data_IF_583506094341
#
_entry.id   IF_583506094341
#
_cell.length_a   1.000
_cell.length_b   1.000
_cell.length_c   1.000
_cell.angle_alpha   90.00
_cell.angle_beta   90.00
_cell.angle_gamma   90.00
#
_symmetry.space_group_name_H-M   'P 1'
#
loop_
_entity.id
_entity.type
_entity.pdbx_description
1 polymer ?
#
# COMPACT_ATOMS: atom_id res chain seq x y z
N UNK A 1 24.84 20.74 0.67
CA UNK A 1 25.70 19.20 0.28
C UNK A 1 26.64 19.15 0.88
N UNK A 2 26.94 18.12 1.97
CA UNK A 2 28.23 18.17 3.01
C UNK A 2 29.24 17.29 1.89
N UNK A 3 29.74 17.63 1.34
CA UNK A 3 30.94 17.07 0.47
C UNK A 3 31.76 16.07 1.82
N UNK A 4 32.07 16.73 3.28
CA UNK A 4 32.66 16.08 4.15
C UNK A 4 32.69 14.95 4.56
N UNK A 5 30.79 14.25 3.89
CA UNK A 5 31.01 12.97 4.26
C UNK A 5 31.89 12.34 3.23
N UNK A 6 31.78 12.38 2.17
CA UNK A 6 32.57 11.83 0.87
C UNK A 6 33.74 11.19 1.34
N UNK A 7 34.40 12.09 1.81
CA UNK A 7 36.19 11.88 2.33
C UNK A 7 36.83 10.54 2.53
N UNK A 8 35.50 10.06 4.05
CA UNK A 8 36.13 9.10 4.44
C UNK A 8 35.26 7.24 4.02
N UNK A 9 34.66 8.04 3.12
CA UNK A 9 33.49 6.88 2.47
C UNK A 9 34.43 5.73 1.60
N UNK A 10 33.95 4.45 1.89
CA UNK A 10 34.28 3.68 1.21
C UNK A 10 34.01 3.71 -0.57
N UNK A 11 35.00 3.01 -1.61
CA UNK A 11 34.53 3.36 -3.08
C UNK A 11 33.19 3.13 -3.32
N UNK A 12 32.56 1.71 -2.48
CA UNK A 12 31.14 1.39 -2.78
C UNK A 12 29.90 2.50 -2.11
N UNK A 13 30.38 2.83 -1.02
CA UNK A 13 29.76 4.11 -0.24
C UNK A 13 29.56 5.43 -1.38
N UNK A 14 30.33 6.08 -1.70
CA UNK A 14 30.59 6.69 -2.98
C UNK A 14 29.40 6.77 -3.53
N UNK A 15 29.96 5.34 -4.28
CA UNK A 15 28.87 5.17 -5.73
C UNK A 15 27.32 4.89 -4.95
N UNK A 16 27.22 4.69 -4.10
CA UNK A 16 25.87 4.06 -3.31
C UNK A 16 25.31 5.57 -3.71
N UNK A 17 25.77 6.51 -2.59
CA UNK A 17 25.52 8.34 -2.59
C UNK A 17 25.47 8.86 -3.82
N UNK A 18 26.18 8.73 -5.16
CA UNK A 18 26.19 9.59 -6.20
C UNK A 18 24.31 8.78 -6.60
N UNK A 19 24.33 7.43 -7.07
CA UNK A 19 22.85 6.68 -7.05
C UNK A 19 22.02 7.16 -6.51
N UNK A 20 21.74 7.07 -5.11
CA UNK A 20 20.60 7.92 -4.38
C UNK A 20 20.19 9.38 -4.49
N UNK A 21 21.21 10.17 -5.30
CA UNK A 21 20.85 11.49 -5.53
C UNK A 21 20.62 11.81 -6.84
N UNK A 22 20.37 10.69 -7.71
CA UNK A 22 20.42 11.26 -9.18
C UNK A 22 21.36 12.22 -9.68
N UNK A 23 22.81 12.10 -9.32
CA UNK A 23 23.90 12.60 -9.72
C UNK A 23 24.23 13.19 -10.90
N UNK A 24 24.43 14.40 -11.77
CA UNK A 24 24.65 14.30 -13.14
C UNK A 24 26.50 13.44 -13.07
N UNK A 25 27.19 13.09 -12.49
CA UNK A 25 28.20 12.28 -12.37
C UNK A 25 27.98 10.64 -12.52
N UNK A 26 26.49 10.35 -12.55
CA UNK A 26 26.72 8.84 -12.71
C UNK A 26 26.52 7.84 -13.78
N UNK A 27 26.07 8.92 -15.27
CA UNK A 27 26.76 8.21 -16.41
C UNK A 27 27.94 8.41 -16.82
N UNK A 28 29.04 9.34 -16.35
CA UNK A 28 30.21 9.23 -16.37
C UNK A 28 30.97 8.21 -15.64
N UNK A 29 30.72 8.19 -14.48
CA UNK A 29 31.14 7.20 -13.96
C UNK A 29 30.57 5.57 -13.74
N UNK A 30 30.10 5.27 -14.51
CA UNK A 30 29.26 3.89 -14.93
C UNK A 30 29.97 3.78 -16.15
N UNK A 31 30.33 4.70 -17.22
CA UNK A 31 31.20 4.36 -18.45
C UNK A 31 32.53 4.10 -18.18
N UNK A 32 33.08 4.93 -17.06
CA UNK A 32 34.96 4.92 -16.70
C UNK A 32 34.60 3.73 -16.17
N UNK A 33 33.88 3.17 -14.83
CA UNK A 33 34.04 1.97 -14.27
C UNK A 33 33.74 0.81 -15.11
N UNK A 34 32.75 1.14 -16.41
CA UNK A 34 32.58 -0.30 -17.07
C UNK A 34 33.56 -0.31 -18.40
N UNK A 35 34.03 0.66 -18.57
CA UNK A 35 35.50 0.51 -19.67
C UNK A 35 37.12 0.18 -19.37
N UNK A 36 36.87 0.06 -18.12
CA UNK A 36 37.73 -0.41 -16.51
C UNK A 36 37.95 -1.77 -17.01
N UNK A 37 36.43 -2.48 -17.52
CA UNK A 37 37.02 -3.67 -17.41
C UNK A 37 36.38 -4.91 -16.22
N UNK A 38 35.92 -3.98 -14.82
CA UNK A 38 35.61 -4.32 -13.68
C UNK A 38 34.48 -4.89 -13.50
N UNK A 39 33.47 -4.51 -14.18
CA UNK A 39 32.06 -5.06 -14.38
C UNK A 39 31.27 -4.68 -12.94
N UNK A 40 31.94 -4.00 -12.22
CA UNK A 40 31.88 -3.57 -11.21
C UNK A 40 30.88 -2.57 -10.25
N UNK A 41 30.24 -1.99 -11.49
CA UNK A 41 28.97 -0.94 -11.56
C UNK A 41 27.87 -2.22 -11.65
N UNK A 42 27.92 -2.62 -12.42
CA UNK A 42 26.77 -4.08 -12.21
C UNK A 42 26.94 -5.08 -11.47
N UNK A 43 27.73 -5.67 -10.67
CA UNK A 43 27.95 -6.11 -9.39
C UNK A 43 27.48 -5.27 -8.64
N UNK A 44 27.60 -4.30 -8.34
CA UNK A 44 27.29 -3.68 -7.17
C UNK A 44 25.64 -3.34 -7.23
N UNK A 45 25.14 -2.61 -8.76
CA UNK A 45 23.56 -2.67 -8.82
C UNK A 45 23.04 -4.20 -8.52
N UNK A 46 23.54 -5.18 -9.30
CA UNK A 46 23.02 -6.69 -8.61
C UNK A 46 23.08 -7.25 -7.07
N UNK A 47 24.30 -6.29 -6.39
CA UNK A 47 24.38 -6.82 -5.00
C UNK A 47 23.48 -5.81 -4.61
N UNK A 48 23.10 -4.76 -5.09
CA UNK A 48 22.03 -3.68 -4.31
C UNK A 48 20.80 -4.32 -4.23
N UNK A 49 20.21 -4.67 -5.89
CA UNK A 49 19.05 -5.94 -6.33
C UNK A 49 19.00 -6.75 -4.97
N UNK A 50 19.81 -7.64 -5.16
CA UNK A 50 19.65 -9.08 -4.21
C UNK A 50 19.51 -8.61 -2.93
N UNK A 51 19.99 -7.75 -2.03
CA UNK A 51 20.07 -7.16 -0.81
C UNK A 51 18.92 -6.45 -0.35
N UNK A 52 18.18 -5.68 -1.36
CA UNK A 52 16.63 -5.38 -1.62
C UNK A 52 15.73 -6.51 -1.61
N UNK A 53 15.47 -7.45 -2.37
CA UNK A 53 15.05 -8.36 -2.39
C UNK A 53 15.46 -9.12 -0.96
N UNK A 54 16.19 -9.77 -0.67
CA UNK A 54 16.42 -10.07 0.65
C UNK A 54 15.78 -9.74 1.75
N UNK A 55 16.41 -7.92 1.90
CA UNK A 55 15.04 -7.62 2.89
C UNK A 55 13.55 -7.31 3.00
N UNK A 56 13.41 -7.57 1.71
CA UNK A 56 11.89 -7.39 1.43
C UNK A 56 11.61 -9.05 1.95
N UNK A 57 11.83 -10.08 1.65
CA UNK A 57 11.43 -11.18 2.05
C UNK A 57 11.48 -11.39 3.74
N UNK A 58 12.89 -11.05 3.95
CA UNK A 58 13.11 -11.01 5.57
C UNK A 58 11.75 -10.12 6.57
N UNK A 59 11.39 -9.17 5.92
CA UNK A 59 10.32 -8.17 6.34
C UNK A 59 8.89 -9.05 6.23
N UNK A 60 9.15 -9.74 5.31
CA UNK A 60 7.37 -11.03 5.08
C UNK A 60 7.48 -11.55 6.08
N UNK A 61 9.14 -12.56 5.98
CA UNK A 61 8.81 -13.85 7.21
C UNK A 61 9.09 -12.87 8.50
N UNK A 62 8.97 -12.24 8.92
CA UNK A 62 9.36 -11.25 10.31
C UNK A 62 7.83 -10.95 10.50
N UNK A 63 7.41 -10.44 9.97
CA UNK A 63 5.32 -10.07 9.63
C UNK A 63 4.65 -11.36 9.86
N UNK A 64 5.16 -12.42 9.09
CA UNK A 64 4.28 -13.75 8.73
C UNK A 64 4.57 -14.27 10.76
N UNK A 65 5.70 -14.45 11.10
CA UNK A 65 5.69 -14.78 12.21
C UNK A 65 5.16 -14.32 13.29
N UNK A 66 4.56 -12.85 13.51
CA UNK A 66 3.77 -12.53 14.55
C UNK A 66 2.09 -12.66 14.83
N UNK A 67 1.91 -13.78 13.57
CA UNK A 67 0.24 -14.08 13.26
C UNK A 67 0.89 -15.79 14.01
N UNK A 68 1.69 -16.04 14.64
CA UNK A 68 1.48 -17.29 15.46
C UNK A 68 1.52 -18.59 14.82
N UNK A 69 2.20 -18.70 13.78
CA UNK A 69 2.19 -20.11 12.58
C UNK A 69 2.25 -20.80 13.24
N UNK A 70 1.71 -22.31 13.14
CA UNK A 70 2.00 -23.75 13.60
C UNK A 70 3.47 -23.75 12.97
N UNK A 71 4.52 -24.50 13.77
CA UNK A 71 5.67 -24.66 13.14
C UNK A 71 5.54 -25.80 11.59
N UNK A 72 4.61 -26.41 11.15
CA UNK A 72 4.16 -26.95 9.99
C UNK A 72 3.29 -26.14 9.19
N UNK A 73 3.60 -26.07 7.80
CA UNK A 73 3.11 -25.21 6.82
C UNK A 73 1.29 -26.02 6.73
N UNK A 74 0.53 -25.57 6.14
CA UNK A 74 -0.58 -26.03 5.48
C UNK A 74 -0.69 -27.15 4.26
N UNK A 75 -0.56 -28.40 4.40
CA UNK A 75 -0.22 -29.32 2.87
C UNK A 75 -0.99 -28.22 2.00
N UNK A 76 -1.75 -27.38 2.07
CA UNK A 76 -2.60 -26.47 0.90
C UNK A 76 -1.68 -26.77 -0.38
N UNK A 77 -1.68 -26.85 -1.67
CA UNK A 77 -1.50 -26.60 -3.02
C UNK A 77 -0.94 -25.34 -3.50
N UNK A 78 -1.92 -24.26 -3.02
CA UNK A 78 -2.16 -22.70 -2.92
C UNK A 78 -1.47 -22.23 -2.08
N UNK A 79 -0.33 -22.85 -1.16
CA UNK A 79 0.26 -21.67 0.15
C UNK A 79 1.87 -21.17 -0.92
N UNK A 80 2.19 -22.26 -1.78
CA UNK A 80 3.16 -21.97 -2.96
C UNK A 80 3.10 -20.88 -4.09
N UNK A 81 1.81 -21.31 -4.87
CA UNK A 81 1.47 -19.79 -5.60
C UNK A 81 1.22 -18.76 -4.82
N UNK A 82 0.44 -18.73 -3.81
CA UNK A 82 0.15 -17.19 -3.34
C UNK A 82 1.30 -16.44 -2.28
N UNK A 83 2.45 -17.44 -1.93
CA UNK A 83 3.65 -16.65 -1.61
C UNK A 83 4.78 -16.27 -2.49
N UNK A 84 4.10 -17.04 -3.98
CA UNK A 84 5.16 -16.56 -5.32
C UNK A 84 4.13 -14.76 -5.46
N UNK A 85 3.38 -14.83 -5.36
CA UNK A 85 2.28 -13.64 -6.06
C UNK A 85 2.94 -12.20 -4.71
N UNK A 86 2.60 -12.70 -3.67
CA UNK A 86 3.35 -11.88 -2.40
C UNK A 86 4.87 -11.30 -2.64
N UNK A 87 5.54 -12.49 -2.91
CA UNK A 87 7.30 -12.25 -3.18
C UNK A 87 7.40 -10.91 -4.28
N UNK A 88 6.65 -11.56 -5.40
CA UNK A 88 7.06 -10.35 -6.93
C UNK A 88 6.87 -9.12 -6.13
N UNK A 89 4.87 -9.11 -5.61
CA UNK A 89 4.49 -7.52 -5.21
C UNK A 89 5.33 -6.64 -4.19
N UNK A 90 5.40 -7.76 -3.15
CA UNK A 90 6.60 -6.78 -2.39
C UNK A 90 8.10 -6.08 -3.00
N UNK A 91 8.57 -7.45 -3.70
CA UNK A 91 9.97 -6.83 -4.14
C UNK A 91 9.91 -5.43 -5.67
N UNK A 92 8.52 -5.20 -5.93
CA UNK A 92 7.87 -4.09 -6.60
C UNK A 92 7.61 -2.60 -5.62
N UNK A 93 7.69 -3.03 -4.32
CA UNK A 93 6.98 -2.09 -3.12
C UNK A 93 7.87 -1.72 -2.23
N UNK A 94 8.00 -0.95 -1.84
CA UNK A 94 8.42 -0.31 -0.81
C UNK A 94 7.17 -0.04 0.24
N UNK A 95 6.24 -0.61 0.72
CA UNK A 95 5.28 -0.16 1.55
C UNK A 95 5.66 -1.29 2.33
N UNK A 96 5.69 -0.92 3.70
CA UNK A 96 5.67 -1.76 4.84
C UNK A 96 4.32 -2.42 5.16
N UNK A 97 2.76 -1.60 4.87
CA UNK A 97 1.75 -1.86 4.89
C UNK A 97 1.38 -3.25 4.31
N UNK A 98 1.60 -3.00 2.91
CA UNK A 98 1.39 -3.71 1.87
C UNK A 98 2.01 -5.25 2.16
N UNK A 99 3.38 -5.17 3.20
CA UNK A 99 3.76 -6.59 3.57
C UNK A 99 3.54 -7.12 4.33
N UNK A 100 3.07 -5.90 5.60
CA UNK A 100 1.83 -6.53 6.79
C UNK A 100 0.39 -7.35 5.74
N UNK A 101 -0.20 -6.57 4.86
CA UNK A 101 -1.19 -7.03 4.46
C UNK A 101 -1.27 -8.71 3.65
N UNK A 102 -0.08 -8.82 3.19
CA UNK A 102 0.13 -10.08 2.10
C UNK A 102 0.69 -11.29 3.61
N UNK A 103 1.25 -10.66 4.55
CA UNK A 103 1.38 -11.68 5.80
C UNK A 103 -0.04 -11.94 6.37
N UNK A 104 -0.40 -11.22 6.61
CA UNK A 104 -1.81 -11.50 7.06
C UNK A 104 -2.42 -12.73 6.51
N UNK A 105 -2.67 -12.14 4.38
CA UNK A 105 -3.11 -13.56 3.95
C UNK A 105 -2.32 -14.55 3.81
N UNK A 106 -1.41 -14.66 3.97
CA UNK A 106 -0.50 -15.97 4.06
C UNK A 106 -0.44 -16.40 5.08
N UNK A 107 -0.55 -16.05 6.35
CA UNK A 107 -1.06 -16.79 7.35
C UNK A 107 -2.43 -17.24 7.93
N UNK A 108 -3.37 -16.41 7.23
CA UNK A 108 -4.28 -17.44 6.73
C UNK A 108 -4.33 -18.57 5.83
N UNK A 109 -4.01 -18.50 4.85
CA UNK A 109 -3.77 -20.12 4.29
C UNK A 109 -2.55 -20.86 4.71
N UNK A 110 -1.41 -20.74 5.31
CA UNK A 110 -0.26 -21.13 6.39
C UNK A 110 -1.56 -21.74 7.30
N UNK A 111 -2.44 -21.47 7.84
CA UNK A 111 -3.45 -22.05 9.10
C UNK A 111 -4.55 -22.97 8.47
N UNK A 112 -4.92 -22.81 7.59
CA UNK A 112 -6.01 -23.09 6.74
C UNK A 112 -5.81 -24.46 6.13
N UNK A 113 -6.25 -25.81 6.53
CA UNK A 113 -6.37 -26.81 5.73
C UNK A 113 -7.15 -26.63 4.42
N UNK A 114 -8.14 -26.40 4.08
CA UNK A 114 -8.61 -26.42 2.93
C UNK A 114 -8.51 -24.59 2.31
N UNK A 115 -8.45 -24.30 1.24
CA UNK A 115 -8.00 -22.67 0.87
C UNK A 115 -9.34 -22.81 -0.34
N UNK A 116 -9.93 -21.68 -0.58
CA UNK A 116 -10.58 -21.10 -1.84
C UNK A 116 -9.34 -20.33 -2.52
N UNK A 117 -8.85 -20.84 -3.25
CA UNK A 117 -7.55 -20.32 -4.33
C UNK A 117 -8.40 -19.45 -5.21
N UNK A 118 -9.15 -19.65 -5.99
CA UNK A 118 -9.92 -18.45 -6.73
C UNK A 118 -10.11 -17.12 -6.38
N UNK A 119 -10.80 -17.53 -4.80
CA UNK A 119 -11.06 -15.82 -3.89
C UNK A 119 -9.74 -15.69 -3.83
N UNK A 120 -8.58 -16.27 -2.89
CA UNK A 120 -7.80 -15.58 -2.21
C UNK A 120 -6.35 -15.18 -3.85
N UNK A 121 -6.23 -15.96 -4.77
CA UNK A 121 -6.00 -15.19 -6.27
C UNK A 121 -6.48 -13.93 -6.22
N UNK A 122 -7.56 -13.85 -6.22
CA UNK A 122 -8.14 -13.03 -6.40
C UNK A 122 -7.53 -11.30 -5.89
N UNK A 123 -7.62 -11.34 -4.35
CA UNK A 123 -7.72 -10.73 -3.23
C UNK A 123 -6.10 -10.86 -3.08
N UNK A 124 -5.15 -11.50 -3.32
CA UNK A 124 -3.68 -11.26 -4.10
C UNK A 124 -3.58 -10.09 -5.00
N UNK A 125 -4.07 -10.12 -6.04
CA UNK A 125 -4.10 -9.69 -7.43
C UNK A 125 -4.33 -8.19 -7.13
N UNK A 126 -5.76 -7.98 -6.32
CA UNK A 126 -6.23 -6.76 -6.13
C UNK A 126 -5.30 -6.34 -5.11
N UNK A 127 -4.55 -6.75 -3.81
CA UNK A 127 -3.89 -5.66 -3.32
C UNK A 127 -2.75 -5.24 -3.19
N UNK A 128 -1.97 -6.55 -4.75
CA UNK A 128 -0.94 -6.30 -5.44
C UNK A 128 -1.24 -4.38 -5.73
N UNK A 129 -2.72 -4.06 -6.56
CA UNK A 129 -2.57 -3.36 -7.33
C UNK A 129 -2.82 -2.08 -6.46
N UNK A 130 -2.91 -1.96 -4.98
CA UNK A 130 -3.32 -1.26 -4.17
C UNK A 130 -2.21 -0.37 -3.54
N UNK A 131 -2.08 0.81 -3.19
CA UNK A 131 -1.06 1.32 -2.26
C UNK A 131 -1.23 1.77 -0.48
N UNK A 132 -0.52 2.26 -0.37
CA UNK A 132 -0.46 2.79 1.21
C UNK A 132 -1.60 3.35 1.22
N UNK A 133 -2.52 4.51 0.24
CA UNK A 133 -3.47 5.82 0.77
C UNK A 133 -4.49 4.82 0.50
N UNK A 134 -4.25 3.29 -0.52
CA UNK A 134 -5.79 2.57 -0.63
C UNK A 134 -5.73 2.03 0.68
N UNK A 135 -5.34 1.68 1.56
CA UNK A 135 -5.68 0.85 2.36
C UNK A 135 -5.90 2.16 3.45
N UNK A 136 -5.37 2.77 3.56
CA UNK A 136 -6.04 4.12 4.51
C UNK A 136 -7.62 4.86 4.56
N UNK A 137 -7.70 5.21 3.48
CA UNK A 137 -8.75 5.13 3.13
C UNK A 137 -9.95 4.15 2.92
N UNK A 138 -10.00 3.34 2.76
CA UNK A 138 -10.48 1.99 3.27
C UNK A 138 -10.35 1.50 4.59
N UNK A 139 -9.43 2.05 5.61
CA UNK A 139 -9.34 1.95 6.89
C UNK A 139 -10.12 2.55 7.58
N UNK A 140 -10.00 3.83 6.91
CA UNK A 140 -11.08 4.89 7.97
C UNK A 140 -12.28 5.16 7.07
N UNK A 141 -12.61 4.34 6.01
CA UNK A 141 -13.95 4.72 5.68
C UNK A 141 -14.90 3.38 6.29
N UNK A 142 -14.08 2.54 6.71
CA UNK A 142 -14.48 1.06 7.28
C UNK A 142 -15.03 1.43 8.89
N UNK A 143 -13.95 2.72 9.59
CA UNK A 143 -14.18 2.94 10.90
C UNK A 143 -15.60 3.70 10.74
N UNK A 144 -15.67 4.73 9.96
CA UNK A 144 -17.06 5.45 9.70
C UNK A 144 -17.92 4.39 9.86
N UNK A 145 -17.73 3.57 8.63
CA UNK A 145 -19.04 2.35 8.54
C UNK A 145 -19.68 1.50 9.76
N UNK A 146 -18.75 1.34 10.91
CA UNK A 146 -19.20 0.79 11.99
C UNK A 146 -19.48 1.96 13.32
N UNK A 147 -18.85 3.39 13.16
CA UNK A 147 -19.36 4.11 13.81
C UNK A 147 -21.08 4.31 13.83
N UNK A 148 -21.67 3.93 15.37
CA UNK A 148 -22.93 4.44 15.15
C UNK A 148 -23.49 5.62 15.01
N UNK A 149 -22.79 6.81 14.24
CA UNK A 149 -23.15 7.80 14.03
C UNK A 149 -23.08 8.34 12.81
N UNK A 150 -24.18 8.41 11.54
CA UNK A 150 -23.80 8.46 10.68
C UNK A 150 -23.95 7.32 9.52
N UNK A 151 -24.05 6.90 8.72
CA UNK A 151 -24.50 5.99 7.55
C UNK A 151 -23.28 5.61 6.78
N UNK A 152 -22.23 5.68 7.54
CA UNK A 152 -21.03 5.06 6.86
C UNK A 152 -20.30 6.01 5.68
N UNK A 153 -20.94 7.29 5.55
CA UNK A 153 -20.83 8.49 4.45
C UNK A 153 -19.55 9.25 4.46
N UNK A 154 -19.00 9.51 3.59
CA UNK A 154 -18.21 10.63 3.81
C UNK A 154 -17.75 11.29 2.50
N UNK A 155 -17.14 12.25 2.69
CA UNK A 155 -16.83 13.15 1.35
C UNK A 155 -15.85 13.48 0.87
N UNK A 156 -15.12 13.92 0.26
CA UNK A 156 -13.58 14.48 -0.58
C UNK A 156 -13.62 15.96 -0.94
N UNK A 157 -12.85 16.93 -0.24
CA UNK A 157 -12.50 18.18 -0.44
C UNK A 157 -13.55 18.70 0.42
N UNK A 158 -13.30 18.30 1.50
CA UNK A 158 -14.39 18.70 2.57
C UNK A 158 -15.49 18.90 3.12
N UNK A 159 -16.37 18.90 4.03
CA UNK A 159 -17.30 18.61 4.81
C UNK A 159 -19.03 19.13 4.06
N UNK A 160 -19.12 18.55 3.19
CA UNK A 160 -20.70 18.53 2.50
C UNK A 160 -21.98 18.79 3.56
N UNK A 161 -21.90 18.18 4.40
CA UNK A 161 -23.27 17.76 5.48
C UNK A 161 -22.84 17.56 6.70
N UNK A 162 -23.80 18.10 7.87
CA UNK A 162 -23.93 17.31 9.23
C UNK A 162 -23.74 16.04 9.33
N UNK A 163 -24.20 15.20 8.76
CA UNK A 163 -23.99 13.79 8.43
C UNK A 163 -22.76 12.95 8.02
N UNK A 164 -21.89 13.93 6.68
CA UNK A 164 -20.75 13.61 6.33
C UNK A 164 -19.56 13.96 7.36
N UNK A 165 -18.38 12.94 7.45
CA UNK A 165 -17.35 12.95 7.73
C UNK A 165 -16.12 13.96 6.63
N UNK A 166 -15.46 14.59 6.06
CA UNK A 166 -14.78 14.69 5.30
C UNK A 166 -13.60 13.70 5.34
N UNK A 167 -12.96 13.16 4.46
CA UNK A 167 -12.20 12.17 4.78
C UNK A 167 -10.51 12.48 5.20
N UNK A 168 -10.53 13.99 4.93
CA UNK A 168 -9.49 14.58 4.96
C UNK A 168 -9.13 14.96 6.42
N UNK A 169 -10.38 15.16 7.52
CA UNK A 169 -10.29 15.43 8.72
C UNK A 169 -9.59 14.41 9.35
N UNK A 170 -9.72 13.08 8.88
CA UNK A 170 -9.67 11.87 9.84
C UNK A 170 -8.23 11.07 9.02
N UNK A 171 -7.73 11.12 7.57
CA UNK A 171 -6.31 11.60 7.33
C UNK A 171 -5.25 12.05 7.79
N UNK A 172 -3.90 11.55 8.16
CA UNK A 172 -3.06 12.17 8.12
C UNK A 172 -3.16 13.74 7.27
N UNK A 173 -2.61 14.89 7.76
CA UNK A 173 -2.58 16.49 7.21
C UNK A 173 -1.83 16.48 6.45
N UNK A 174 -0.60 15.69 5.97
CA UNK A 174 0.12 16.04 4.71
C UNK A 174 -0.10 15.17 4.01
N UNK A 175 -0.86 14.54 3.61
CA UNK A 175 -1.71 13.87 2.48
C UNK A 175 -1.96 15.38 1.53
N UNK A 176 -1.89 15.35 0.13
CA UNK A 176 -2.74 16.07 -0.81
C UNK A 176 -4.07 15.58 -1.19
N UNK A 177 -4.54 16.44 -1.39
CA UNK A 177 -6.24 16.40 -1.70
C UNK A 177 -6.18 16.06 -3.34
N UNK A 178 -5.37 16.12 -3.94
CA UNK A 178 -5.43 15.75 -5.62
C UNK A 178 -5.43 14.12 -5.35
N UNK A 179 -4.33 13.44 -4.60
CA UNK A 179 -4.37 12.16 -4.21
C UNK A 179 -5.40 11.48 -3.48
N UNK A 180 -5.78 12.44 -2.71
CA UNK A 180 -7.19 11.51 -2.06
C UNK A 180 -7.86 11.49 -3.49
N UNK A 181 -8.74 12.24 -4.21
CA UNK A 181 -9.41 12.28 -5.09
C UNK A 181 -9.43 11.66 -6.17
N UNK A 182 -8.07 11.29 -6.51
CA UNK A 182 -7.59 9.91 -7.71
C UNK A 182 -7.78 8.60 -6.85
N UNK A 183 -6.90 8.66 -5.71
CA UNK A 183 -6.98 7.24 -4.62
C UNK A 183 -8.79 6.74 -4.67
N UNK A 184 -9.75 7.59 -4.22
CA UNK A 184 -11.13 7.35 -3.98
C UNK A 184 -11.57 6.94 -5.60
N UNK A 185 -11.38 7.68 -6.33
CA UNK A 185 -11.81 7.40 -7.81
C UNK A 185 -11.68 6.00 -8.36
N UNK A 186 -9.97 5.25 -7.87
CA UNK A 186 -9.33 4.04 -8.59
C UNK A 186 -10.46 2.83 -7.16
N UNK A 187 -10.48 3.48 -5.98
CA UNK A 187 -10.99 2.21 -5.27
C UNK A 187 -12.38 2.28 -6.05
N UNK A 188 -13.34 3.25 -6.19
CA UNK A 188 -14.19 3.20 -7.13
C UNK A 188 -14.59 2.14 -8.16
N UNK A 189 -13.69 2.47 -9.46
CA UNK A 189 -13.50 1.64 -10.07
C UNK A 189 -13.11 0.35 -9.79
N UNK A 190 -12.18 -0.20 -8.99
CA UNK A 190 -12.26 -1.54 -8.26
C UNK A 190 -13.35 -1.78 -7.54
N UNK A 191 -14.34 -1.32 -7.43
CA UNK A 191 -15.36 -2.03 -6.64
C UNK A 191 -15.49 -1.60 -4.91
N UNK A 192 -14.26 -1.01 -4.59
CA UNK A 192 -14.66 -1.00 -3.29
C UNK A 192 -14.67 -0.20 -2.49
N UNK A 193 -15.56 1.00 -3.12
CA UNK A 193 -15.91 2.40 -2.48
C UNK A 193 -17.25 2.20 -3.67
N UNK A 194 -18.57 2.79 -2.86
CA UNK A 194 -19.96 3.33 -3.83
C UNK A 194 -19.84 4.56 -3.85
N UNK A 195 -19.80 5.29 -4.95
CA UNK A 195 -20.47 6.59 -5.07
C UNK A 195 -21.89 6.41 -4.96
N UNK A 196 -22.34 7.52 -3.81
CA UNK A 196 -23.94 7.74 -3.44
C UNK A 196 -24.14 9.04 -4.77
N UNK A 197 -25.10 8.97 -5.29
CA UNK A 197 -26.12 9.86 -5.71
C UNK A 197 -26.78 10.95 -4.99
N UNK A 198 -26.51 12.17 -5.13
CA UNK A 198 -27.50 13.69 -4.50
C UNK A 198 -27.85 12.99 -2.89
N UNK A 199 -27.29 13.97 -1.98
CA UNK A 199 -27.80 13.84 -0.26
C UNK A 199 -28.74 14.50 -0.75
N UNK A 200 -30.18 14.03 -0.83
CA UNK A 200 -31.67 15.37 -1.17
C UNK A 200 -31.83 15.93 0.34
N UNK A 201 -30.61 16.13 1.35
CA UNK A 201 -30.60 16.90 2.52
C UNK A 201 -30.52 18.11 1.96
N UNK A 202 -31.34 19.08 1.76
CA UNK A 202 -31.30 20.32 1.90
C UNK A 202 -31.52 20.50 3.12
N UNK A 203 -30.49 21.39 3.39
CA UNK A 203 -30.16 22.51 4.53
C UNK A 203 -28.95 23.26 4.28
N UNK A 204 -29.28 24.48 3.23
CA UNK A 204 -28.30 25.29 2.91
C UNK A 204 -27.38 25.66 3.95
N UNK A 205 -25.98 25.19 4.00
CA UNK A 205 -25.07 26.01 4.60
C UNK A 205 -23.70 26.40 3.40
N UNK A 206 -23.86 27.69 3.72
CA UNK A 206 -23.29 28.84 2.55
C UNK A 206 -21.48 28.06 2.13
N UNK A 207 -21.10 26.99 1.80
CA UNK A 207 -20.21 26.56 0.69
C UNK A 207 -19.88 27.38 0.06
N UNK A 208 -18.82 28.23 -0.32
CA UNK A 208 -18.35 28.53 -1.96
C UNK A 208 -17.86 27.92 -2.81
N UNK A 209 -18.86 26.71 -2.92
CA UNK A 209 -18.21 25.58 -3.93
C UNK A 209 -17.72 26.40 -5.42
N UNK A 210 -17.01 26.10 -5.68
CA UNK A 210 -16.18 25.92 -6.98
C UNK A 210 -17.36 25.42 -8.01
N UNK A 211 -17.99 26.04 -9.02
CA UNK A 211 -19.03 25.68 -9.59
C UNK A 211 -19.13 24.65 -10.51
N UNK A 212 -17.94 23.47 -10.82
CA UNK A 212 -17.53 22.58 -11.61
C UNK A 212 -17.67 20.78 -11.03
N UNK A 213 -18.61 20.88 -9.69
CA UNK A 213 -18.66 19.15 -9.10
C UNK A 213 -19.43 19.26 -7.98
N UNK A 214 -20.45 18.43 -8.24
CA UNK A 214 -21.20 18.66 -7.63
C UNK A 214 -20.94 17.65 -5.99
N UNK A 215 -21.53 18.03 -4.94
CA UNK A 215 -21.16 17.56 -4.06
C UNK A 215 -21.84 15.37 -4.28
N UNK A 216 -20.28 15.23 -3.79
CA UNK A 216 -20.46 13.60 -3.59
C UNK A 216 -20.08 13.09 -2.76
N UNK A 217 -20.57 12.31 -2.43
CA UNK A 217 -20.91 11.51 -1.09
C UNK A 217 -19.76 10.01 -1.32
N UNK A 218 -19.55 9.22 0.10
CA UNK A 218 -19.12 8.25 -0.70
C UNK A 218 -19.60 7.41 0.42
N UNK A 219 -18.89 5.88 0.49
CA UNK A 219 -19.33 4.70 1.33
C UNK A 219 -17.81 3.53 1.34
N UNK A 220 -17.97 2.72 1.91
CA UNK A 220 -17.17 1.50 1.98
C UNK A 220 -18.62 0.84 1.17
N UNK A 221 -18.07 -0.49 0.19
CA UNK A 221 -18.94 -1.45 -0.49
C UNK A 221 -19.00 -2.48 0.27
N UNK A 222 -19.42 -3.84 0.05
CA UNK A 222 -19.47 -5.03 0.89
C UNK A 222 -18.43 -5.76 0.51
N UNK A 223 -17.47 -5.54 -0.99
CA UNK A 223 -16.26 -5.94 -1.64
C UNK A 223 -14.96 -5.24 -0.51
N UNK A 224 -15.31 -4.11 -0.38
CA UNK A 224 -14.62 -3.18 0.72
C UNK A 224 -14.25 -3.92 1.68
N UNK A 225 -15.58 -4.15 2.79
CA UNK A 225 -15.90 -4.34 4.12
C UNK A 225 -15.01 -5.70 4.03
N UNK A 226 -15.09 -6.59 2.95
CA UNK A 226 -15.04 -8.19 2.85
C UNK A 226 -13.72 -8.02 3.05
N UNK A 227 -12.89 -7.70 1.93
CA UNK A 227 -11.68 -7.40 1.79
C UNK A 227 -10.94 -6.75 3.30
N UNK A 228 -11.21 -5.87 3.51
CA UNK A 228 -10.50 -5.23 4.95
C UNK A 228 -10.51 -6.34 5.92
N UNK A 229 -11.63 -7.46 6.05
CA UNK A 229 -12.01 -8.56 6.94
C UNK A 229 -10.84 -9.50 6.47
N UNK A 230 -10.18 -9.47 5.35
CA UNK A 230 -9.46 -10.81 4.94
C UNK A 230 -7.78 -10.10 5.23
N UNK A 231 -7.77 -8.88 4.98
CA UNK A 231 -6.01 -7.96 5.39
C UNK A 231 -6.50 -8.13 6.79
N UNK A 232 -7.19 -7.71 7.66
CA UNK A 232 -6.76 -7.89 9.06
C UNK A 232 -6.84 -8.68 9.85
N UNK A 233 -5.59 -8.89 10.34
CA UNK A 233 -5.42 -10.54 11.12
C UNK A 233 -6.61 -10.32 12.27
N UNK A 234 -6.90 -11.78 12.38
CA UNK A 234 -7.75 -12.45 13.39
C UNK A 234 -7.43 -11.51 14.62
N UNK A 235 -7.85 -11.24 15.26
CA UNK A 235 -7.31 -10.98 17.17
C UNK A 235 -7.01 -12.42 17.64
N UNK A 236 -5.72 -12.66 17.80
CA UNK A 236 -5.03 -13.66 18.46
C UNK A 236 -5.96 -13.74 19.62
N UNK A 237 -6.76 -14.30 20.06
CA UNK A 237 -7.60 -14.95 21.34
C UNK A 237 -6.93 -16.22 21.76
#
# INVERSE_FOLDING_TARGET
>A
MDISKLDNATLSEKIGYIYENDHPLWAPLCLVLNSSGLGFVDRFLSKKAIDFELRQIRLLISELKKYSLTSTPSDSPDLIPALRISINAINESLSKEKVRVFASILANLWNQKTSNWDATSQTLRLVRDLEDIHFLVLSEAHKLHNAETGRGIFSVGGKLSLATCAIEDVLPSDLDPMLIDSCVSDLIAKGLLNDSFISNNSLETDIELSPTKAPVTYSISDLGIWLIKQITPADLN
#
